data_IF_591631102239
#
_entry.id   IF_591631102239
#
_cell.length_a   1.000
_cell.length_b   1.000
_cell.length_c   1.000
_cell.angle_alpha   90.00
_cell.angle_beta   90.00
_cell.angle_gamma   90.00
#
_symmetry.space_group_name_H-M   'P 1'
#
loop_
_entity.id
_entity.type
_entity.pdbx_description
1 polymer ?
#
# COMPACT_ATOMS: atom_id res chain seq x y z
N UNK A 1 45.29 -8.51 3.12
CA UNK A 1 43.89 -8.04 3.90
C UNK A 1 43.80 -7.12 3.17
N UNK A 2 43.20 -6.95 2.21
CA UNK A 2 43.05 -5.82 1.26
C UNK A 2 41.47 -5.95 0.51
N UNK A 3 41.19 -7.48 0.12
CA UNK A 3 39.89 -8.03 -0.63
C UNK A 3 38.71 -8.38 0.47
N UNK A 4 39.43 -8.30 1.81
CA UNK A 4 38.10 -8.28 2.40
C UNK A 4 36.75 -6.96 2.92
N UNK A 5 37.32 -6.43 2.68
CA UNK A 5 36.45 -4.61 2.35
C UNK A 5 35.45 -4.64 1.40
N UNK A 6 35.90 -5.61 0.13
CA UNK A 6 34.99 -4.95 -1.29
C UNK A 6 33.57 -5.96 -0.28
N UNK A 7 33.39 -7.01 -0.13
CA UNK A 7 32.13 -7.61 0.03
C UNK A 7 31.52 -7.04 1.26
N UNK A 8 31.89 -6.43 2.17
CA UNK A 8 31.81 -5.60 3.13
C UNK A 8 30.61 -4.05 2.24
N UNK A 9 31.33 -3.68 1.45
CA UNK A 9 30.90 -2.32 0.88
C UNK A 9 29.57 -2.47 -0.11
N UNK A 10 29.87 -3.86 -0.78
CA UNK A 10 28.60 -4.11 -1.53
C UNK A 10 27.44 -4.29 -0.56
N UNK A 11 27.57 -5.36 0.16
CA UNK A 11 26.02 -5.25 1.34
C UNK A 11 26.01 -4.00 1.59
N UNK A 12 26.52 -2.65 1.79
CA UNK A 12 25.81 -1.37 2.37
C UNK A 12 24.95 -0.65 1.43
N UNK A 13 25.35 -1.04 0.09
CA UNK A 13 24.43 -0.56 -1.11
C UNK A 13 23.38 -1.13 -1.66
N UNK A 14 23.33 -2.59 -1.26
CA UNK A 14 21.77 -3.17 -1.28
C UNK A 14 20.89 -2.51 -0.41
N UNK A 15 21.65 -2.45 1.14
CA UNK A 15 20.81 -1.61 2.20
C UNK A 15 20.33 -0.11 1.92
N UNK A 16 20.55 0.62 1.29
CA UNK A 16 20.62 2.15 0.95
C UNK A 16 19.00 2.50 -0.04
N UNK A 17 18.65 1.30 -0.68
CA UNK A 17 17.66 1.58 -1.79
C UNK A 17 16.16 1.79 -1.29
N UNK A 18 15.78 0.80 0.20
CA UNK A 18 14.50 1.12 1.40
C UNK A 18 14.40 2.55 1.17
N UNK A 19 14.69 3.51 0.55
CA UNK A 19 14.29 4.93 1.27
C UNK A 19 12.93 5.10 0.09
N UNK A 20 11.58 5.32 1.17
CA UNK A 20 10.41 5.73 0.56
C UNK A 20 10.73 6.97 -0.26
N UNK A 21 10.03 7.53 -1.07
CA UNK A 21 10.01 8.37 -1.50
C UNK A 21 9.13 9.54 -0.58
N UNK A 22 9.32 10.24 -0.89
CA UNK A 22 8.99 11.44 -0.08
C UNK A 22 7.68 12.31 -0.30
N UNK A 23 6.96 11.61 -1.39
CA UNK A 23 5.41 11.59 -2.08
C UNK A 23 4.67 10.49 -1.21
N UNK A 24 5.58 9.73 -0.68
CA UNK A 24 4.89 8.35 -0.46
C UNK A 24 4.82 8.46 1.51
N UNK A 25 5.66 8.85 1.86
CA UNK A 25 6.03 9.49 3.31
C UNK A 25 5.26 10.73 3.74
N UNK A 26 4.93 11.61 2.57
CA UNK A 26 3.87 12.90 3.11
C UNK A 26 2.35 11.84 2.98
N UNK A 27 1.67 11.30 1.81
CA UNK A 27 0.97 10.75 1.54
C UNK A 27 0.45 9.33 2.69
N UNK A 28 1.29 9.12 3.78
CA UNK A 28 1.52 8.04 4.80
C UNK A 28 0.89 9.06 5.87
N UNK A 29 1.66 10.54 5.98
CA UNK A 29 1.30 11.09 7.59
C UNK A 29 0.07 11.52 6.90
N UNK A 30 -0.95 12.12 5.50
CA UNK A 30 -2.12 12.41 5.76
C UNK A 30 -3.01 11.52 5.84
N UNK A 31 -2.65 9.85 5.90
CA UNK A 31 -3.34 8.96 6.16
C UNK A 31 -3.72 8.39 7.89
N UNK A 32 -2.98 8.97 8.29
CA UNK A 32 -2.30 9.10 9.95
C UNK A 32 -3.64 10.14 10.76
N UNK A 33 -4.12 10.92 9.92
CA UNK A 33 -5.40 11.49 10.30
C UNK A 33 -6.54 10.92 9.83
N UNK A 34 -6.70 9.87 9.09
CA UNK A 34 -8.01 9.83 8.68
C UNK A 34 -8.39 8.28 9.45
N UNK A 35 -9.01 8.48 10.35
CA UNK A 35 -9.73 7.35 11.51
C UNK A 35 -10.86 6.38 10.75
N UNK A 36 -11.38 6.81 9.16
CA UNK A 36 -12.08 6.63 8.66
C UNK A 36 -11.89 4.90 8.41
N UNK A 37 -12.47 3.81 7.78
CA UNK A 37 -12.36 2.65 7.73
C UNK A 37 -13.78 2.00 6.78
N UNK A 38 -13.57 1.58 5.58
CA UNK A 38 -14.82 0.91 4.64
C UNK A 38 -14.67 -0.35 4.53
N UNK A 39 -15.84 -0.96 4.54
CA UNK A 39 -15.93 -2.36 4.34
C UNK A 39 -16.81 -2.51 3.36
N UNK A 40 -16.89 -2.84 1.99
CA UNK A 40 -17.96 -2.89 0.67
C UNK A 40 -17.93 -4.02 1.06
N UNK A 41 -19.38 -4.92 0.91
CA UNK A 41 -19.86 -5.97 0.86
C UNK A 41 -20.72 -6.65 -0.55
N UNK A 42 -20.47 -7.33 -1.36
CA UNK A 42 -21.14 -7.68 -2.41
C UNK A 42 -21.70 -9.23 -2.80
N UNK A 43 -22.30 -9.53 -3.12
CA UNK A 43 -22.63 -11.32 -3.40
C UNK A 43 -21.60 -11.88 -3.99
N UNK A 44 -21.00 -11.36 -5.10
CA UNK A 44 -19.80 -11.56 -6.42
C UNK A 44 -19.04 -10.92 -6.53
N UNK A 45 -17.61 -11.18 -7.04
CA UNK A 45 -16.71 -10.33 -7.15
C UNK A 45 -16.71 -9.24 -8.36
N UNK A 46 -18.06 -9.66 -9.30
CA UNK A 46 -18.30 -8.73 -10.24
C UNK A 46 -19.10 -7.17 -9.54
N UNK A 47 -19.65 -7.29 -8.00
CA UNK A 47 -20.51 -6.54 -8.17
C UNK A 47 -19.80 -5.29 -7.83
N UNK A 48 -18.52 -5.66 -7.26
CA UNK A 48 -17.32 -4.19 -7.06
C UNK A 48 -17.85 -3.09 -7.82
N UNK A 49 -17.31 -1.47 -7.26
CA UNK A 49 -17.96 -0.48 -7.76
C UNK A 49 -16.35 0.37 -8.19
N UNK A 50 -15.77 0.47 -9.44
CA UNK A 50 -14.57 0.91 -9.96
C UNK A 50 -14.40 1.95 -9.91
N UNK A 51 -15.49 2.93 -9.57
CA UNK A 51 -15.03 4.48 -9.14
C UNK A 51 -15.58 4.74 -7.71
N UNK A 52 -16.24 3.60 -6.66
CA UNK A 52 -16.35 4.21 -5.21
C UNK A 52 -15.09 3.49 -4.54
N UNK A 53 -14.59 2.95 -4.99
CA UNK A 53 -13.95 1.95 -4.13
C UNK A 53 -12.47 2.69 -4.27
N UNK A 54 -12.11 3.38 -5.20
CA UNK A 54 -11.12 4.20 -6.01
C UNK A 54 -11.04 5.50 -5.05
N UNK A 55 -12.09 6.04 -4.97
CA UNK A 55 -12.24 7.30 -4.29
C UNK A 55 -12.21 7.19 -2.72
N UNK A 56 -12.98 6.52 -2.61
CA UNK A 56 -12.58 6.20 -0.78
C UNK A 56 -11.23 6.27 -0.68
N UNK A 57 -10.84 5.23 -1.44
CA UNK A 57 -9.49 4.64 -0.89
C UNK A 57 -7.81 5.38 -0.95
N UNK A 58 -8.25 6.25 -2.16
CA UNK A 58 -7.14 7.72 -2.83
C UNK A 58 -7.63 8.91 -2.58
N UNK A 59 -8.68 9.46 -2.71
CA UNK A 59 -9.13 10.76 -2.49
C UNK A 59 -9.16 10.92 -0.95
N UNK A 60 -10.47 10.28 -0.61
CA UNK A 60 -10.87 10.30 1.02
C UNK A 60 -9.65 9.37 2.07
N UNK A 61 -8.37 8.55 1.23
CA UNK A 61 -7.83 7.92 2.06
C UNK A 61 -8.08 7.19 3.05
N UNK A 62 -9.34 6.45 3.37
CA UNK A 62 -10.07 5.33 3.96
C UNK A 62 -9.50 4.55 3.97
N UNK A 63 -9.21 3.65 4.95
CA UNK A 63 -8.62 2.01 4.86
C UNK A 63 -10.62 1.56 4.45
N UNK A 64 -9.98 1.66 3.10
CA UNK A 64 -11.07 0.66 2.32
C UNK A 64 -10.79 -0.97 1.82
N UNK A 65 -11.94 -1.66 2.03
CA UNK A 65 -11.50 -3.04 1.84
C UNK A 65 -12.59 -3.60 0.72
N UNK A 66 -12.90 -4.58 -0.24
CA UNK A 66 -13.79 -5.04 -0.62
C UNK A 66 -13.94 -6.66 -0.29
N UNK A 67 -15.42 -6.98 0.23
CA UNK A 67 -15.76 -8.70 0.54
C UNK A 67 -16.72 -9.37 -0.51
N UNK A 68 -16.22 -9.92 -1.41
CA UNK A 68 -17.57 -11.24 -1.61
C UNK A 68 -17.95 -11.92 -0.99
N UNK A 69 -19.38 -12.61 -1.29
CA UNK A 69 -20.03 -13.76 -0.30
C UNK A 69 -19.51 -14.47 -0.82
N UNK A 70 -19.21 -14.94 -2.07
CA UNK A 70 -19.34 -15.94 -2.87
C UNK A 70 -17.61 -15.90 -4.08
N UNK A 71 -17.18 -16.60 -4.54
CA UNK A 71 -16.17 -16.97 -5.44
C UNK A 71 -16.42 -16.19 -6.71
N UNK A 72 -17.75 -16.37 -6.64
CA UNK A 72 -18.34 -15.97 -8.45
C UNK A 72 -17.83 -16.91 -9.47
N UNK A 73 -18.05 -18.61 -8.91
CA UNK A 73 -18.18 -20.07 -9.64
C UNK A 73 -19.74 -19.71 -10.41
#
# INVERSE_FOLDING_TARGET
MKYFLIPLFTICFYFSQAQNNSAEIYLNLKKLNVLGSVLYIGAHPDDENNTLLPYLAKENLYRTAYLSLTRGD
#
